data_IF_435624901684
#
_entry.id   IF_435624901684
#
_cell.length_a   1.000
_cell.length_b   1.000
_cell.length_c   1.000
_cell.angle_alpha   90.00
_cell.angle_beta   90.00
_cell.angle_gamma   90.00
#
_symmetry.space_group_name_H-M   'P 1'
#
loop_
_entity.id
_entity.type
_entity.pdbx_description
1 polymer ?
#
# COMPACT_ATOMS: atom_id res chain seq x y z
N UNK A 1 4.18 -10.43 2.41
CA UNK A 1 4.06 -12.15 3.43
C UNK A 1 4.64 -13.38 3.33
N UNK A 2 4.35 -14.21 2.75
CA UNK A 2 4.92 -15.29 3.47
C UNK A 2 6.71 -15.79 4.00
N UNK A 3 7.40 -14.82 3.32
CA UNK A 3 8.99 -14.96 3.90
C UNK A 3 8.49 -14.67 5.66
N UNK A 4 8.26 -13.32 5.81
CA UNK A 4 7.96 -12.90 7.43
C UNK A 4 6.95 -13.75 8.20
N UNK A 5 6.15 -14.27 7.91
CA UNK A 5 5.17 -15.36 8.51
C UNK A 5 6.32 -16.44 9.08
N UNK A 6 6.77 -16.71 8.26
CA UNK A 6 8.06 -17.91 8.24
C UNK A 6 9.22 -17.22 9.46
N UNK A 7 9.44 -16.38 9.47
CA UNK A 7 10.55 -15.66 10.19
C UNK A 7 9.54 -15.19 11.32
N UNK A 8 8.35 -14.67 11.88
CA UNK A 8 7.95 -14.18 13.06
C UNK A 8 7.66 -15.93 13.40
N UNK A 9 6.86 -16.50 12.61
CA UNK A 9 6.40 -17.73 13.73
C UNK A 9 7.65 -18.66 13.77
N UNK A 10 9.11 -18.49 14.03
CA UNK A 10 9.80 -19.19 14.61
C UNK A 10 10.26 -18.20 15.27
N UNK A 11 10.68 -17.09 15.29
CA UNK A 11 10.16 -16.00 16.82
C UNK A 11 9.65 -16.64 17.96
N UNK A 12 8.36 -16.42 17.65
CA UNK A 12 7.18 -16.52 18.30
C UNK A 12 6.87 -17.90 19.22
N UNK A 13 7.30 -18.80 18.41
CA UNK A 13 6.87 -20.58 18.62
C UNK A 13 7.90 -20.90 19.65
N UNK A 14 9.20 -20.19 20.34
CA UNK A 14 10.15 -20.22 21.41
C UNK A 14 9.48 -19.45 22.13
N UNK A 15 8.95 -18.71 22.52
CA UNK A 15 8.10 -17.60 23.27
C UNK A 15 7.00 -18.50 24.50
N UNK A 16 6.12 -18.46 25.52
CA UNK A 16 5.47 -19.05 26.24
C UNK A 16 3.95 -18.51 25.87
N UNK A 17 2.84 -19.19 25.91
CA UNK A 17 2.17 -18.46 25.21
C UNK A 17 1.60 -17.51 26.10
N UNK A 18 0.81 -16.20 26.25
CA UNK A 18 0.13 -15.42 26.72
C UNK A 18 -1.07 -14.49 26.33
N UNK A 19 -1.29 -13.71 26.39
CA UNK A 19 -1.97 -12.47 25.99
C UNK A 19 -2.14 -11.69 24.67
N UNK A 20 -0.40 -11.70 24.87
CA UNK A 20 -0.22 -10.84 23.69
C UNK A 20 -0.16 -11.96 22.20
N UNK A 21 0.36 -13.00 22.65
CA UNK A 21 0.19 -14.11 21.93
C UNK A 21 -1.10 -14.45 21.24
N UNK A 22 -2.31 -14.27 21.37
CA UNK A 22 -3.37 -15.07 21.38
C UNK A 22 -4.01 -13.36 20.69
N UNK A 23 -3.49 -12.39 21.17
CA UNK A 23 -4.35 -10.66 20.10
C UNK A 23 -3.17 -10.75 19.23
N UNK A 24 -2.24 -11.29 18.72
CA UNK A 24 -1.37 -11.23 17.73
C UNK A 24 -1.43 -12.20 17.36
N UNK A 25 -2.03 -13.32 17.46
CA UNK A 25 -2.41 -14.56 16.51
C UNK A 25 -4.29 -14.31 15.75
N UNK A 26 -4.67 -13.38 16.63
CA UNK A 26 -6.26 -13.07 16.50
C UNK A 26 -6.22 -11.76 14.87
N UNK A 27 -5.28 -11.10 15.51
CA UNK A 27 -5.05 -10.01 14.73
C UNK A 27 -4.23 -10.16 12.99
N UNK A 28 -3.60 -11.37 13.08
CA UNK A 28 -2.98 -11.98 11.97
C UNK A 28 -4.00 -13.03 10.99
N UNK A 29 -4.85 -13.60 11.99
CA UNK A 29 -6.09 -14.33 11.03
C UNK A 29 -7.16 -13.43 10.30
N UNK A 30 -7.39 -12.36 11.13
CA UNK A 30 -8.34 -11.12 10.37
C UNK A 30 -7.76 -10.09 9.42
N UNK A 31 -6.19 -10.06 9.42
CA UNK A 31 -5.91 -9.57 8.52
C UNK A 31 -5.59 -10.89 7.17
N UNK A 32 -5.63 -12.11 7.51
CA UNK A 32 -6.03 -13.05 6.20
C UNK A 32 -6.36 -12.95 5.43
N UNK A 33 -7.87 -12.69 6.52
CA UNK A 33 -9.55 -12.49 6.01
C UNK A 33 -9.26 -11.66 5.14
N UNK A 34 -8.96 -10.42 5.16
CA UNK A 34 -8.78 -8.77 4.98
C UNK A 34 -7.87 -8.69 3.88
N UNK A 35 -7.21 -9.53 3.37
CA UNK A 35 -6.29 -10.13 2.79
C UNK A 35 -7.00 -11.35 1.33
N UNK A 36 -7.99 -11.78 1.88
CA UNK A 36 -8.65 -12.93 1.45
C UNK A 36 -9.69 -11.89 0.46
N UNK A 37 -10.50 -11.19 1.01
CA UNK A 37 -11.64 -10.59 0.19
C UNK A 37 -10.83 -9.50 -0.93
N UNK A 38 -9.86 -9.14 -0.96
CA UNK A 38 -8.59 -8.48 -1.92
C UNK A 38 -8.07 -9.85 -2.80
N UNK A 39 -8.15 -11.17 -2.50
CA UNK A 39 -7.74 -12.15 -2.87
C UNK A 39 -6.04 -12.33 -3.26
N UNK A 40 -5.54 -11.99 -2.02
CA UNK A 40 -3.89 -11.62 -1.81
C UNK A 40 -2.85 -10.92 -3.04
N UNK A 41 -4.01 -10.00 -3.57
CA UNK A 41 -3.42 -8.89 -4.69
C UNK A 41 -2.18 -7.74 -3.88
N UNK A 42 -0.94 -8.64 -4.45
CA UNK A 42 0.30 -8.45 -4.01
C UNK A 42 0.32 -6.60 -3.73
N UNK A 43 0.12 -5.55 -5.05
CA UNK A 43 -0.28 -4.67 -5.39
C UNK A 43 -1.51 -4.22 -5.36
N UNK A 44 -2.23 -3.50 -4.29
CA UNK A 44 -3.35 -2.50 -4.89
C UNK A 44 -3.41 -1.15 -4.08
N UNK A 45 -3.28 -0.34 -4.83
CA UNK A 45 -3.28 1.44 -3.87
C UNK A 45 -1.70 1.54 -4.07
N UNK A 46 -1.86 2.25 -2.46
CA UNK A 46 -1.18 2.59 -1.17
C UNK A 46 -1.70 4.00 -0.13
N UNK A 47 -1.50 2.86 0.83
CA UNK A 47 -2.04 3.65 1.59
C UNK A 47 -0.70 4.69 2.28
N UNK A 48 -1.69 6.41 2.22
CA UNK A 48 -1.06 7.37 2.19
C UNK A 48 -1.40 8.07 3.77
N UNK A 49 0.00 8.22 4.78
CA UNK A 49 -0.04 8.93 6.07
C UNK A 49 0.64 10.19 6.39
N UNK A 50 0.62 11.10 6.70
CA UNK A 50 1.26 12.20 7.27
C UNK A 50 1.60 11.51 8.28
N UNK A 51 1.86 10.71 9.23
CA UNK A 51 2.44 9.93 10.63
C UNK A 51 3.45 8.77 9.97
N UNK A 52 3.44 8.31 9.38
CA UNK A 52 3.55 7.35 8.34
C UNK A 52 5.62 7.61 9.08
N UNK A 53 5.96 5.97 10.17
CA UNK A 53 7.17 5.74 10.54
C UNK A 53 7.75 6.35 9.95
N UNK A 54 9.25 6.86 10.06
CA UNK A 54 10.29 7.63 9.46
C UNK A 54 11.23 6.36 8.98
N UNK A 55 11.47 5.08 9.67
CA UNK A 55 11.66 4.08 9.64
C UNK A 55 10.99 3.20 8.39
N UNK A 56 9.83 3.28 7.83
CA UNK A 56 9.62 2.20 6.92
C UNK A 56 9.95 2.62 5.45
N UNK A 57 10.26 3.97 5.29
CA UNK A 57 10.74 4.57 4.43
C UNK A 57 12.48 4.01 4.00
N UNK A 58 13.21 3.67 4.96
CA UNK A 58 14.09 2.99 5.19
C UNK A 58 13.77 1.52 4.99
N UNK A 59 13.09 0.97 5.55
CA UNK A 59 12.77 -0.71 5.64
C UNK A 59 12.71 -1.16 3.73
N UNK A 60 11.37 -0.22 2.79
CA UNK A 60 11.07 -0.09 1.63
C UNK A 60 12.45 -0.35 1.14
N UNK A 61 13.44 0.76 1.42
CA UNK A 61 14.65 0.96 0.63
C UNK A 61 15.93 -0.44 0.57
N UNK A 62 15.42 -1.11 1.57
CA UNK A 62 16.24 -2.18 1.90
C UNK A 62 15.49 -3.30 1.57
N UNK A 63 14.96 -3.13 0.63
CA UNK A 63 13.79 -4.22 -0.31
C UNK A 63 13.00 -5.05 0.58
N UNK A 64 12.59 -4.36 2.07
CA UNK A 64 11.73 -4.69 2.79
C UNK A 64 11.85 -6.13 3.60
N UNK A 65 12.76 -6.41 4.64
CA UNK A 65 13.14 -7.26 4.31
C UNK A 65 12.23 -7.54 5.75
N UNK A 66 12.42 -9.23 6.38
CA UNK A 66 11.70 -9.53 7.58
C UNK A 66 11.34 -9.17 8.73
N UNK A 67 12.85 -8.61 9.24
CA UNK A 67 13.35 -7.97 10.33
C UNK A 67 13.74 -6.61 9.70
N UNK A 68 13.49 -5.41 10.77
CA UNK A 68 14.41 -3.89 10.59
C UNK A 68 15.23 -3.70 11.93
N UNK A 69 16.47 -3.36 11.89
CA UNK A 69 16.84 -3.45 13.43
C UNK A 69 17.04 -1.80 13.60
N UNK A 70 15.87 -1.83 14.82
CA UNK A 70 15.50 -1.04 15.41
C UNK A 70 15.97 -0.45 16.78
N UNK A 71 17.12 0.57 16.54
CA UNK A 71 17.82 0.86 17.59
C UNK A 71 17.09 1.88 18.32
N UNK A 72 16.19 1.40 19.23
CA UNK A 72 15.55 2.70 19.93
C UNK A 72 15.90 2.76 21.73
N UNK A 73 15.99 3.78 22.06
CA UNK A 73 16.45 3.87 23.38
C UNK A 73 14.96 3.53 24.78
N UNK A 74 15.17 2.83 25.38
CA UNK A 74 14.14 1.64 26.36
C UNK A 74 13.21 3.29 26.56
N UNK A 75 13.61 4.75 27.08
CA UNK A 75 12.64 5.51 27.44
C UNK A 75 12.42 6.27 26.25
N UNK A 76 12.41 5.50 25.18
CA UNK A 76 11.40 6.24 24.07
C UNK A 76 10.90 5.05 23.41
N UNK A 77 10.54 3.80 24.11
CA UNK A 77 9.69 3.40 23.32
C UNK A 77 7.91 3.18 23.61
N UNK A 78 8.07 4.22 24.73
CA UNK A 78 6.14 5.08 25.03
C UNK A 78 5.90 5.90 23.47
N UNK A 79 7.33 6.96 23.18
CA UNK A 79 7.02 7.29 22.38
C UNK A 79 6.92 6.90 21.00
N UNK A 80 7.49 5.49 20.45
CA UNK A 80 7.23 4.96 19.53
C UNK A 80 5.92 4.53 19.62
N UNK A 81 5.40 3.95 20.90
CA UNK A 81 4.00 3.32 20.61
C UNK A 81 3.24 4.34 20.36
N UNK A 82 3.64 5.83 20.97
CA UNK A 82 2.31 6.81 20.57
C UNK A 82 2.43 7.35 19.19
N UNK A 83 3.52 6.78 18.45
CA UNK A 83 3.65 7.48 16.73
C UNK A 83 3.10 6.03 16.60
N UNK A 84 3.17 4.85 16.44
CA UNK A 84 2.67 3.44 15.62
C UNK A 84 1.05 4.21 15.88
N UNK A 85 0.45 4.15 17.02
CA UNK A 85 -0.93 4.64 17.63
C UNK A 85 -1.11 5.88 16.48
N UNK A 86 -0.73 6.50 16.90
CA UNK A 86 -0.89 7.88 16.20
C UNK A 86 -1.16 7.94 13.83
N UNK A 87 0.01 7.26 14.42
CA UNK A 87 -0.25 6.37 12.47
C UNK A 87 -1.10 5.50 12.38
N UNK A 88 -1.99 5.05 13.27
CA UNK A 88 -3.38 4.39 13.26
C UNK A 88 -4.24 5.36 12.76
N UNK A 89 -4.41 6.26 13.56
CA UNK A 89 -5.45 6.62 13.70
C UNK A 89 -5.40 8.13 12.54
N UNK A 90 -4.21 8.26 11.93
CA UNK A 90 -4.09 8.84 10.58
C UNK A 90 -4.50 8.53 9.09
N UNK A 91 -5.14 6.98 9.37
CA UNK A 91 -5.35 6.32 8.13
C UNK A 91 -6.61 5.26 8.51
N UNK A 92 -7.41 5.87 9.58
CA UNK A 92 -8.75 5.22 9.70
C UNK A 92 -9.99 6.58 8.98
N UNK A 93 -10.74 6.22 8.33
CA UNK A 93 -11.96 6.52 7.91
C UNK A 93 -12.13 8.05 9.20
N UNK A 94 -12.78 8.86 8.57
CA UNK A 94 -13.08 10.83 9.39
C UNK A 94 -14.43 9.97 10.38
N UNK A 95 -14.20 9.60 11.36
CA UNK A 95 -15.34 8.97 12.32
C UNK A 95 -16.54 9.67 12.66
N UNK A 96 -16.90 11.01 11.74
CA UNK A 96 -18.02 11.36 11.84
C UNK A 96 -18.75 11.10 10.34
N UNK A 97 -18.43 10.32 9.35
CA UNK A 97 -19.53 10.43 8.44
C UNK A 97 -20.61 9.48 8.57
N UNK A 98 -21.51 10.00 8.19
CA UNK A 98 -22.79 9.07 8.36
C UNK A 98 -23.33 8.49 7.44
N UNK A 99 -22.33 7.97 6.06
CA UNK A 99 -21.94 6.74 5.05
C UNK A 99 -21.12 6.10 5.97
N UNK A 100 -20.88 4.85 5.58
CA UNK A 100 -20.03 3.57 5.89
C UNK A 100 -19.04 4.18 5.38
N UNK A 101 -18.30 4.81 4.96
CA UNK A 101 -17.22 5.35 3.86
C UNK A 101 -15.66 4.73 4.95
N UNK A 102 -15.35 3.05 4.87
CA UNK A 102 -14.43 2.87 5.06
C UNK A 102 -12.89 3.07 4.09
N UNK A 103 -12.73 3.97 3.22
CA UNK A 103 -11.69 4.06 2.66
C UNK A 103 -10.77 5.18 3.64
N UNK A 104 -10.04 4.63 3.35
CA UNK A 104 -8.82 3.92 2.54
C UNK A 104 -8.91 2.38 2.32
N UNK A 105 -9.21 1.95 3.86
CA UNK A 105 -9.13 0.53 4.32
C UNK A 105 -9.97 -0.34 3.44
N UNK A 106 -11.04 0.24 2.75
CA UNK A 106 -12.13 -0.70 1.96
C UNK A 106 -11.39 -0.85 0.80
N UNK A 107 -9.75 -0.30 0.46
CA UNK A 107 -9.99 -0.08 -1.04
C UNK A 107 -8.15 -0.40 -1.06
N UNK A 108 -7.22 -0.31 0.00
CA UNK A 108 -5.63 -0.23 -0.49
C UNK A 108 -5.29 -1.75 0.52
N UNK A 109 -4.73 -2.92 -0.35
CA UNK A 109 -4.44 -3.81 0.14
C UNK A 109 -2.39 -3.95 -0.20
N UNK A 110 -2.43 -5.62 -0.19
CA UNK A 110 -1.24 -6.12 -0.60
C UNK A 110 0.13 -5.52 0.10
N UNK A 111 1.43 -5.10 -0.13
CA UNK A 111 2.63 -5.32 0.36
C UNK A 111 2.65 -3.22 0.96
N UNK A 112 1.54 -2.49 0.01
CA UNK A 112 1.62 -1.35 0.56
C UNK A 112 0.53 -0.92 1.24
N UNK A 113 -0.72 -1.54 1.82
CA UNK A 113 -2.18 -1.59 2.68
C UNK A 113 -1.21 -1.76 3.77
N UNK A 114 -2.65 -2.45 4.66
CA UNK A 114 -2.06 -2.78 6.08
C UNK A 114 -1.16 -3.40 6.33
N UNK A 115 -0.50 -4.20 5.37
CA UNK A 115 0.70 -4.84 5.74
C UNK A 115 2.10 -3.99 6.50
N UNK A 116 2.32 -2.58 5.88
CA UNK A 116 3.14 -2.06 6.62
C UNK A 116 2.80 -1.73 7.79
N UNK A 117 2.09 -1.70 8.25
CA UNK A 117 1.74 -1.64 10.16
C UNK A 117 1.57 -2.66 10.63
N UNK A 118 1.69 -3.60 10.11
CA UNK A 118 1.30 -4.99 10.60
C UNK A 118 2.85 -5.43 11.33
N UNK A 119 3.96 -5.19 9.93
CA UNK A 119 5.42 -5.12 9.93
C UNK A 119 6.08 -4.16 11.22
N UNK A 120 5.52 -3.04 11.19
CA UNK A 120 6.00 -2.16 12.15
C UNK A 120 5.62 -2.58 13.36
N UNK A 121 4.30 -2.97 13.64
CA UNK A 121 3.76 -3.26 14.89
C UNK A 121 4.26 -4.61 15.77
N UNK A 122 4.28 -5.80 14.40
CA UNK A 122 5.69 -7.09 15.08
C UNK A 122 7.10 -6.64 15.50
N UNK A 123 7.78 -5.06 15.03
CA UNK A 123 8.72 -5.22 15.06
C UNK A 123 9.02 -4.12 16.78
N UNK A 124 7.82 -3.63 16.93
CA UNK A 124 7.81 -2.94 18.15
C UNK A 124 7.32 -3.97 19.38
N UNK A 125 6.40 -4.91 19.27
CA UNK A 125 6.41 -6.10 19.67
C UNK A 125 7.94 -6.85 20.33
N UNK A 126 8.53 -7.01 19.06
CA UNK A 126 9.61 -7.58 19.81
C UNK A 126 10.75 -6.10 20.69
N UNK A 127 10.60 -5.48 20.75
CA UNK A 127 11.04 -4.62 21.36
C UNK A 127 10.66 -4.22 22.84
N UNK A 128 9.38 -4.58 23.16
CA UNK A 128 8.51 -4.32 24.29
C UNK A 128 8.77 -6.07 25.23
N UNK A 129 8.92 -7.25 24.11
CA UNK A 129 9.32 -8.38 24.65
C UNK A 129 10.31 -8.17 25.40
N UNK A 130 11.69 -7.95 24.80
CA UNK A 130 12.94 -7.88 24.24
C UNK A 130 13.42 -9.45 24.66
N UNK A 131 14.30 -9.69 25.59
CA UNK A 131 15.10 -10.73 25.78
C UNK A 131 14.05 -11.37 27.84
N UNK A 132 14.39 -10.41 28.15
CA UNK A 132 13.06 -10.96 30.02
C UNK A 132 12.15 -11.43 29.68
N UNK A 133 11.67 -12.59 30.61
CA UNK A 133 10.46 -12.86 30.96
C UNK A 133 9.62 -12.30 31.81
N UNK A 134 7.99 -12.28 31.18
CA UNK A 134 7.31 -11.67 31.72
C UNK A 134 6.84 -11.67 32.86
N UNK A 135 7.05 -12.38 33.69
CA UNK A 135 7.20 -12.64 35.07
C UNK A 135 8.20 -11.75 35.57
N UNK A 136 9.12 -11.09 34.80
CA UNK A 136 10.94 -10.51 35.09
C UNK A 136 10.74 -9.41 34.75
N UNK A 137 9.68 -9.12 33.88
CA UNK A 137 9.47 -7.80 33.26
C UNK A 137 9.20 -6.60 34.56
N UNK A 138 9.74 -5.38 34.26
CA UNK A 138 9.69 -4.50 35.06
C UNK A 138 7.96 -3.78 34.67
N UNK A 139 7.30 -2.99 35.43
CA UNK A 139 6.23 -2.74 35.52
C UNK A 139 6.01 -1.60 34.02
N UNK A 140 7.22 -0.74 33.86
CA UNK A 140 6.99 -0.15 32.58
C UNK A 140 7.22 -0.92 31.24
N UNK A 141 7.40 -1.83 31.05
CA UNK A 141 7.94 -2.63 29.68
C UNK A 141 6.50 -3.85 29.81
N UNK A 142 5.69 -3.71 30.75
CA UNK A 142 4.17 -4.08 31.40
C UNK A 142 3.01 -3.34 30.65
N UNK A 143 3.16 -2.18 31.42
CA UNK A 143 2.57 -1.32 30.58
C UNK A 143 2.16 -0.69 28.76
N UNK A 144 3.95 -0.68 28.64
CA UNK A 144 4.52 -0.56 26.96
C UNK A 144 3.46 -2.18 26.25
N UNK A 145 3.65 -3.40 27.17
CA UNK A 145 2.94 -4.36 26.42
C UNK A 145 1.54 -4.02 26.58
N UNK A 146 0.58 -3.46 27.17
CA UNK A 146 -0.72 -3.07 27.47
C UNK A 146 -1.21 -2.47 26.51
N UNK A 147 -0.36 -1.29 26.14
CA UNK A 147 -0.11 -0.08 25.40
C UNK A 147 0.04 -1.00 23.81
N UNK A 148 0.29 -2.15 23.36
CA UNK A 148 0.63 -2.54 22.37
C UNK A 148 -0.66 -3.62 22.10
N UNK A 149 -0.84 -4.25 22.62
CA UNK A 149 -2.40 -4.93 23.04
C UNK A 149 -3.85 -4.36 22.66
N UNK A 150 -3.77 -3.10 23.43
CA UNK A 150 -5.33 -2.20 22.79
C UNK A 150 -5.05 -1.81 21.43
N UNK A 151 -3.60 -1.58 21.02
CA UNK A 151 -4.02 -1.27 19.80
C UNK A 151 -3.89 -2.17 18.89
N UNK A 152 -3.44 -3.66 18.96
CA UNK A 152 -3.63 -4.82 18.30
C UNK A 152 -5.33 -5.55 18.11
N UNK A 153 -6.20 -5.02 19.31
CA UNK A 153 -7.23 -5.03 19.68
C UNK A 153 -8.13 -4.21 18.65
N UNK A 154 -7.41 -2.77 18.78
CA UNK A 154 -8.36 -1.87 18.16
C UNK A 154 -8.21 -1.94 16.34
N UNK A 155 -6.99 -2.62 16.10
CA UNK A 155 -6.63 -3.05 14.20
C UNK A 155 -7.29 -4.12 14.11
N UNK A 156 -7.85 -5.07 15.25
CA UNK A 156 -8.38 -6.46 14.89
C UNK A 156 -9.86 -6.21 14.79
N UNK A 157 -10.25 -5.18 15.41
CA UNK A 157 -11.62 -4.71 15.48
C UNK A 157 -12.31 -4.03 14.08
N UNK A 158 -10.91 -3.07 13.93
CA UNK A 158 -11.37 -2.38 12.80
C UNK A 158 -11.52 -2.92 11.39
N UNK A 159 -10.30 -3.86 11.41
CA UNK A 159 -10.19 -4.91 10.27
C UNK A 159 -11.58 -5.79 10.18
N UNK A 160 -12.18 -6.24 11.25
CA UNK A 160 -12.99 -7.34 10.96
C UNK A 160 -14.28 -6.43 10.44
N UNK A 161 -14.40 -4.79 11.00
CA UNK A 161 -15.77 -4.60 10.66
C UNK A 161 -15.65 -4.18 8.68
N UNK A 162 -14.58 -3.60 8.30
CA UNK A 162 -14.14 -3.17 6.84
C UNK A 162 -14.16 -4.38 5.69
N UNK A 163 -14.17 -6.15 6.72
CA UNK A 163 -14.29 -7.53 6.03
C UNK A 163 -15.94 -7.58 5.85
N UNK A 164 -16.57 -7.04 7.16
CA UNK A 164 -17.91 -7.20 7.41
C UNK A 164 -18.78 -6.35 6.16
N UNK A 165 -18.53 -4.88 6.40
CA UNK A 165 -19.20 -4.26 5.38
C UNK A 165 -18.70 -4.36 3.91
N UNK A 166 -17.44 -5.32 3.47
CA UNK A 166 -17.48 -5.30 2.12
C UNK A 166 -16.27 -4.21 1.97
N UNK A 167 -15.84 -4.94 0.52
CA UNK A 167 -14.59 -4.58 0.32
C UNK A 167 -14.77 -3.74 -1.54
N UNK A 168 -13.85 -2.53 -1.64
CA UNK A 168 -13.98 -1.95 -2.63
C UNK A 168 -12.69 -1.73 -3.58
N UNK A 169 -12.52 -2.73 -4.24
CA UNK A 169 -10.95 -2.82 -4.65
C UNK A 169 -10.54 -1.44 -6.13
N UNK A 170 -9.71 -0.83 -5.69
CA UNK A 170 -9.37 0.80 -6.53
C UNK A 170 -10.08 0.48 -8.32
N UNK A 171 -11.02 0.75 -9.22
CA UNK A 171 -10.77 0.87 -10.27
C UNK A 171 -9.69 0.59 -11.39
N UNK A 172 -8.86 -0.64 -11.36
CA UNK A 172 -7.93 -0.60 -11.58
C UNK A 172 -7.60 0.12 -13.03
N UNK A 173 -6.97 1.14 -13.48
CA UNK A 173 -6.83 1.62 -14.76
C UNK A 173 -6.07 0.85 -16.03
N UNK A 174 -7.06 0.45 -16.79
CA UNK A 174 -6.82 -0.67 -17.27
C UNK A 174 -5.02 -0.76 -18.12
N UNK A 175 -4.31 -1.54 -17.38
CA UNK A 175 -2.76 -2.16 -17.85
C UNK A 175 -3.32 -2.30 -19.43
N UNK A 176 -2.64 -1.25 -20.22
CA UNK A 176 -2.52 -1.43 -21.70
C UNK A 176 -1.70 -2.84 -22.09
N UNK A 177 -2.67 -3.74 -22.46
CA UNK A 177 -2.08 -4.97 -22.65
C UNK A 177 -1.61 -4.32 -24.50
N UNK A 178 -0.22 -4.64 -24.23
CA UNK A 178 0.66 -4.84 -25.47
C UNK A 178 0.75 -6.29 -26.39
N UNK A 179 -0.12 -6.55 -27.36
CA UNK A 179 0.57 -7.15 -28.40
C UNK A 179 -0.10 -8.62 -27.89
N UNK A 180 -1.19 -8.27 -28.27
CA UNK A 180 -1.74 -10.13 -29.08
C UNK A 180 -2.25 -9.78 -30.43
N UNK A 181 -1.54 -9.92 -31.26
CA UNK A 181 -1.82 -10.03 -32.44
C UNK A 181 -2.65 -11.50 -33.00
N UNK A 182 -3.76 -11.48 -32.96
CA UNK A 182 -4.25 -11.82 -34.23
C UNK A 182 -5.77 -11.88 -35.18
N UNK A 183 -6.21 -12.14 -36.44
CA UNK A 183 -7.61 -11.87 -37.03
C UNK A 183 -8.56 -12.33 -36.24
N UNK A 184 -9.76 -11.69 -36.55
CA UNK A 184 -9.96 -10.61 -37.36
C UNK A 184 -11.04 -10.56 -38.57
N UNK A 185 -12.28 -9.62 -38.22
CA UNK A 185 -13.34 -9.65 -39.59
C UNK A 185 -13.38 -8.54 -40.43
N UNK A 186 -14.06 -8.59 -41.62
CA UNK A 186 -13.89 -7.28 -42.36
C UNK A 186 -14.73 -6.24 -42.63
N UNK A 187 -14.48 -5.26 -43.63
CA UNK A 187 -15.47 -4.46 -43.86
C UNK A 187 -15.90 -2.91 -43.23
N UNK A 188 -15.11 -1.87 -43.58
CA UNK A 188 -15.65 -0.59 -44.46
C UNK A 188 -14.73 -0.18 -45.04
N UNK A 189 -15.11 -0.47 -46.78
CA UNK A 189 -13.68 0.47 -47.33
C UNK A 189 -13.95 2.11 -47.78
N UNK A 190 -13.32 2.64 -47.66
CA UNK A 190 -13.04 4.43 -48.08
C UNK A 190 -13.05 4.64 -49.45
N UNK A 191 -14.14 4.25 -50.39
CA UNK A 191 -14.07 5.13 -51.36
C UNK A 191 -13.79 6.12 -51.44
N UNK A 192 -12.25 7.17 -51.71
CA UNK A 192 -12.23 8.52 -52.22
C UNK A 192 -12.10 8.69 -53.21
N UNK A 193 -12.33 9.40 -54.00
CA UNK A 193 -11.59 9.70 -55.92
C UNK A 193 -12.64 10.61 -56.10
N UNK A 194 -12.19 11.89 -56.19
CA UNK A 194 -11.87 12.50 -56.92
C UNK A 194 -12.62 13.04 -58.73
N UNK A 195 -12.98 14.04 -59.08
CA UNK A 195 -12.24 15.35 -58.57
C UNK A 195 -13.86 16.32 -59.50
N UNK A 196 -13.66 18.10 -59.81
CA UNK A 196 -12.84 18.38 -60.54
C UNK A 196 -13.26 20.20 -60.32
N UNK A 197 -12.26 20.86 -60.34
CA UNK A 197 -12.61 22.74 -60.38
C UNK A 197 -12.99 23.16 -59.46
N UNK A 198 -12.79 24.77 -59.63
CA UNK A 198 -11.32 25.04 -60.07
C UNK A 198 -10.74 26.16 -59.46
N UNK A 199 -9.49 26.80 -59.92
CA UNK A 199 -8.75 28.04 -59.62
C UNK A 199 -8.84 28.95 -57.54
N UNK A 200 -7.66 29.00 -57.42
CA UNK A 200 -6.59 30.26 -57.94
C UNK A 200 -5.16 29.56 -57.10
N UNK A 201 -4.33 30.18 -57.83
CA UNK A 201 -3.06 30.37 -58.14
C UNK A 201 -2.15 30.99 -56.89
N UNK A 202 -0.83 30.64 -56.61
CA UNK A 202 0.05 30.58 -56.22
C UNK A 202 1.17 29.55 -56.00
N UNK A 203 1.94 30.10 -57.17
CA UNK A 203 3.29 29.65 -57.23
C UNK A 203 4.42 29.92 -57.20
N UNK A 204 5.48 29.45 -56.49
CA UNK A 204 6.50 30.59 -56.13
C UNK A 204 7.64 30.05 -56.42
N UNK A 205 9.20 30.83 -57.11
CA UNK A 205 10.47 30.79 -57.63
C UNK A 205 10.49 29.51 -58.25
N UNK A 206 11.14 30.48 -59.88
CA UNK A 206 12.47 30.41 -60.26
C UNK A 206 12.35 31.31 -61.55
N UNK A 207 12.87 32.15 -61.98
CA UNK A 207 14.85 32.87 -61.92
C UNK A 207 15.49 31.93 -63.38
N UNK A 208 15.60 32.76 -64.19
CA UNK A 208 17.27 33.30 -64.87
C UNK A 208 16.92 33.63 -66.45
N UNK A 209 18.24 34.39 -66.41
CA UNK A 209 19.02 35.36 -67.73
C UNK A 209 17.79 36.35 -68.68
N UNK A 210 18.75 37.25 -68.88
CA UNK A 210 18.75 38.29 -70.26
C UNK A 210 18.79 39.90 -69.31
N UNK A 211 19.49 40.48 -69.59
CA UNK A 211 20.45 41.28 -70.53
C UNK A 211 19.80 41.87 -71.57
N UNK A 212 19.71 42.85 -71.61
CA UNK A 212 19.36 44.09 -72.71
C UNK A 212 18.78 45.22 -72.89
N UNK A 213 19.14 46.24 -72.36
CA UNK A 213 19.28 47.75 -72.85
C UNK A 213 19.47 48.30 -74.07
N UNK A 214 18.25 48.98 -74.19
CA UNK A 214 17.81 50.26 -75.08
C UNK A 214 16.43 50.58 -75.02
N UNK A 215 15.81 51.79 -75.14
CA UNK A 215 17.01 53.08 -75.32
C UNK A 215 15.96 54.12 -74.69
#
# INVERSE_FOLDING_TARGET
MRRFIKAWGYEFARRERENWTDELEALMETFVEYEEAFRFTEVNGTLHSSKELSFMKEWEKRGRPEWMDMVIPINQVDLLLKQVHAWWDDILPERDSADDNWSPLDSVSGKNGIWRFLCALVWVLILVLGEEKISERKDEQRRQLSDWVLLAQEMESTLGKVIEYGIWPPKQAKRKSAGVDKLGSPKRAKTRATAITANNRAVAKRSVKGKGRAK
#
